data_IF_414033209921
#
_entry.id   IF_414033209921
#
_cell.length_a   1.000
_cell.length_b   1.000
_cell.length_c   1.000
_cell.angle_alpha   90.00
_cell.angle_beta   90.00
_cell.angle_gamma   90.00
#
_symmetry.space_group_name_H-M   'P 1'
#
loop_
_entity.id
_entity.type
_entity.pdbx_description
1 polymer ?
#
# COMPACT_ATOMS: atom_id res chain seq x y z
N UNK A 1 -12.01 6.32 4.45
CA UNK A 1 -13.97 6.34 4.75
C UNK A 1 -13.66 6.00 6.57
N UNK A 2 -14.97 6.66 7.04
CA UNK A 2 -15.50 6.36 8.00
C UNK A 2 -16.96 6.35 8.26
N UNK A 3 -17.50 5.01 8.40
CA UNK A 3 -18.96 5.44 9.02
C UNK A 3 -19.10 5.31 10.60
N UNK A 4 -19.97 5.97 10.98
CA UNK A 4 -19.94 6.15 12.42
C UNK A 4 -18.68 6.02 13.12
N UNK A 5 -18.87 5.80 14.22
CA UNK A 5 -17.68 5.41 15.43
C UNK A 5 -16.78 4.12 14.64
N UNK A 6 -17.56 3.35 14.40
CA UNK A 6 -16.90 1.78 14.80
C UNK A 6 -16.54 1.07 13.40
N UNK A 7 -16.56 1.96 12.10
CA UNK A 7 -16.24 1.82 10.54
C UNK A 7 -15.09 2.30 10.07
N UNK A 8 -14.12 1.75 9.90
CA UNK A 8 -13.16 2.62 8.94
C UNK A 8 -12.53 1.49 7.91
N UNK A 9 -12.15 2.26 6.40
CA UNK A 9 -12.05 1.78 5.45
C UNK A 9 -11.23 2.53 4.76
N UNK A 10 -10.35 2.24 3.98
CA UNK A 10 -9.59 2.14 2.65
C UNK A 10 -9.18 1.25 1.55
N UNK A 11 -9.26 2.30 0.28
CA UNK A 11 -8.91 2.07 -0.79
C UNK A 11 -7.91 1.08 -1.24
N UNK A 12 -6.61 2.02 -1.25
CA UNK A 12 -5.61 1.62 -1.20
C UNK A 12 -4.90 0.84 0.34
N UNK A 13 -3.38 0.20 -0.76
CA UNK A 13 -2.73 -0.60 0.36
C UNK A 13 -1.77 0.07 1.18
N UNK A 14 -1.92 0.59 2.87
CA UNK A 14 -1.07 1.25 3.49
C UNK A 14 -0.05 0.54 3.78
N UNK A 15 -0.20 -0.32 3.96
CA UNK A 15 0.44 -1.62 4.80
C UNK A 15 2.45 -2.33 3.55
N UNK A 16 2.59 -1.24 2.76
CA UNK A 16 3.46 -1.64 1.67
C UNK A 16 4.74 -1.88 2.26
N UNK A 17 5.42 -2.72 1.83
CA UNK A 17 6.55 -3.56 2.56
C UNK A 17 7.45 -3.19 1.07
N UNK A 18 9.26 -3.17 1.60
CA UNK A 18 10.27 -2.79 0.46
C UNK A 18 10.16 -3.86 -0.14
N UNK A 19 9.68 -5.21 -0.53
CA UNK A 19 9.35 -6.60 -1.83
C UNK A 19 8.07 -6.13 -1.62
N UNK A 20 7.24 -5.98 -1.39
CA UNK A 20 5.42 -5.58 -2.04
C UNK A 20 5.31 -5.71 -3.65
N UNK A 21 5.89 -4.72 -4.08
CA UNK A 21 5.59 -4.57 -5.97
C UNK A 21 6.78 -5.44 -6.67
N UNK A 22 7.66 -6.13 -6.15
CA UNK A 22 8.15 -7.02 -6.43
C UNK A 22 7.69 -9.17 -6.39
N UNK A 23 7.09 -8.77 -5.13
CA UNK A 23 6.40 -10.19 -4.49
C UNK A 23 4.75 -9.94 -5.59
N UNK A 24 4.20 -8.55 -5.40
CA UNK A 24 3.07 -8.61 -6.51
C UNK A 24 3.36 -9.08 -8.09
N UNK A 25 4.30 -8.17 -8.51
CA UNK A 25 4.76 -8.17 -9.62
C UNK A 25 5.47 -10.07 -10.40
N UNK A 26 5.89 -10.36 -9.65
CA UNK A 26 5.68 -12.04 -9.59
C UNK A 26 4.80 -12.86 -10.06
N UNK A 27 3.88 -12.12 -9.57
CA UNK A 27 2.33 -12.98 -10.09
C UNK A 27 1.64 -12.25 -11.68
N UNK A 28 2.36 -13.38 -12.51
CA UNK A 28 1.69 -12.53 -14.46
C UNK A 28 0.48 -11.63 -14.64
N UNK A 29 -0.57 -12.28 -13.89
CA UNK A 29 -1.83 -10.94 -13.83
C UNK A 29 -1.88 -9.87 -13.25
N UNK A 30 -0.69 -9.68 -12.31
CA UNK A 30 -0.27 -8.47 -11.60
C UNK A 30 0.62 -7.26 -12.35
N UNK A 31 1.45 -8.07 -12.70
CA UNK A 31 2.71 -7.90 -13.22
C UNK A 31 1.54 -6.77 -15.11
N UNK A 32 0.80 -8.05 -16.06
CA UNK A 32 0.13 -7.84 -16.69
C UNK A 32 -0.72 -6.35 -16.72
N UNK A 33 -1.12 -6.26 -15.40
CA UNK A 33 -2.62 -5.75 -15.28
C UNK A 33 -1.45 -3.97 -14.82
N UNK A 34 -0.30 -4.09 -14.10
CA UNK A 34 0.71 -2.74 -13.88
C UNK A 34 1.03 -2.47 -15.33
N UNK A 35 1.74 -3.33 -16.42
CA UNK A 35 2.31 -2.86 -17.49
C UNK A 35 1.39 -2.44 -18.34
N UNK A 36 -0.19 -3.08 -18.74
CA UNK A 36 -1.44 -2.03 -18.89
C UNK A 36 -1.69 -0.96 -18.31
N UNK A 37 -1.28 -0.65 -17.04
CA UNK A 37 -1.92 1.24 -16.27
C UNK A 37 -0.43 1.64 -16.83
N UNK A 38 1.04 1.26 -16.70
CA UNK A 38 1.61 2.35 -16.76
C UNK A 38 2.80 2.01 -17.82
N UNK A 39 2.77 1.21 -18.59
CA UNK A 39 3.66 0.73 -19.88
C UNK A 39 4.66 -0.54 -19.25
N UNK A 40 5.29 -0.51 -20.48
CA UNK A 40 6.60 -1.84 -20.20
C UNK A 40 7.67 -1.30 -18.82
N UNK A 41 7.82 -0.12 -17.99
CA UNK A 41 8.67 0.11 -17.30
C UNK A 41 8.05 0.07 -15.80
N UNK A 42 6.44 -0.19 -15.88
CA UNK A 42 5.26 0.19 -14.92
C UNK A 42 5.95 -0.28 -13.78
N UNK A 43 6.33 -2.25 -13.76
CA UNK A 43 7.02 -2.50 -12.43
C UNK A 43 8.41 -1.66 -12.25
N UNK A 44 8.87 -1.41 -12.80
CA UNK A 44 10.65 -0.81 -12.74
C UNK A 44 10.26 0.71 -11.68
N UNK A 45 9.09 1.44 -12.00
CA UNK A 45 9.01 2.70 -12.28
C UNK A 45 7.78 2.71 -10.57
N UNK A 46 7.41 1.79 -10.67
CA UNK A 46 6.46 1.63 -9.41
C UNK A 46 7.21 0.73 -8.30
N UNK A 47 8.22 0.56 -8.56
CA UNK A 47 9.49 -0.22 -7.06
C UNK A 47 10.30 1.01 -7.26
N UNK A 48 10.86 1.65 -7.72
CA UNK A 48 11.65 2.56 -7.83
C UNK A 48 10.95 3.94 -6.76
N UNK A 49 9.78 4.39 -7.54
CA UNK A 49 8.79 5.37 -6.54
C UNK A 49 8.24 4.92 -5.37
N UNK A 50 7.88 3.33 -5.07
CA UNK A 50 7.86 3.14 -3.65
C UNK A 50 8.97 3.25 -2.56
N UNK A 51 10.05 2.57 -3.48
CA UNK A 51 11.15 2.79 -2.13
C UNK A 51 11.61 4.09 -1.69
N UNK A 52 11.89 5.58 -3.08
CA UNK A 52 11.82 6.49 -2.62
C UNK A 52 11.08 6.93 -1.20
N UNK A 53 9.50 5.88 -1.22
CA UNK A 53 8.49 6.69 -0.26
C UNK A 53 8.32 5.77 1.06
N UNK A 54 9.35 5.17 0.85
CA UNK A 54 9.45 3.56 2.08
C UNK A 54 9.21 4.37 3.53
N UNK A 55 10.16 5.15 3.86
CA UNK A 55 9.98 5.44 4.95
C UNK A 55 8.87 6.50 5.46
N UNK A 56 8.13 6.71 4.48
CA UNK A 56 6.79 7.28 5.15
C UNK A 56 5.86 6.99 4.80
N UNK A 57 5.96 5.40 3.95
CA UNK A 57 4.49 4.44 4.12
C UNK A 57 4.77 3.97 5.70
N UNK A 58 5.84 2.93 5.70
CA UNK A 58 5.94 2.56 7.24
C UNK A 58 5.72 3.32 8.41
N UNK A 59 5.83 4.32 8.25
CA UNK A 59 5.38 5.53 9.35
C UNK A 59 3.86 6.30 9.61
N UNK A 60 2.94 6.28 8.35
CA UNK A 60 1.98 6.06 8.03
C UNK A 60 1.03 4.77 8.79
N UNK A 61 1.44 3.58 8.15
CA UNK A 61 0.84 2.66 8.66
C UNK A 61 0.95 2.54 10.63
N UNK A 62 2.41 2.70 10.73
CA UNK A 62 2.61 2.34 12.34
C UNK A 62 1.73 3.66 12.85
N UNK A 63 1.60 4.93 12.55
CA UNK A 63 0.27 5.90 13.06
C UNK A 63 -0.91 5.79 12.65
N UNK A 64 -1.28 4.87 11.54
CA UNK A 64 -2.32 4.60 11.54
C UNK A 64 -3.11 3.11 12.42
N UNK A 65 -2.21 2.35 12.48
CA UNK A 65 -2.75 1.17 13.08
C UNK A 65 -2.48 1.93 14.68
N UNK A 66 -1.84 2.14 15.09
CA UNK A 66 -1.86 3.07 16.47
C UNK A 66 -2.95 3.84 16.91
N UNK A 67 -3.45 4.31 15.95
CA UNK A 67 -4.81 5.37 16.19
C UNK A 67 -5.69 4.18 15.81
N UNK A 68 -5.93 3.66 14.98
CA UNK A 68 -7.31 2.15 15.52
C UNK A 68 -7.12 1.27 16.42
N UNK A 69 -5.83 1.21 17.10
CA UNK A 69 -5.71 0.42 18.08
C UNK A 69 -6.52 1.22 19.57
N UNK A 70 -6.41 2.40 19.77
CA UNK A 70 -6.57 3.28 20.59
C UNK A 70 -8.06 3.58 20.63
N UNK A 71 -8.75 3.94 19.02
CA UNK A 71 -10.09 3.32 18.98
C UNK A 71 -11.20 2.54 18.81
N UNK A 72 -10.34 1.08 18.72
CA UNK A 72 -10.97 0.12 19.14
C UNK A 72 -10.92 -0.43 20.82
N UNK A 73 -10.29 0.66 21.25
CA UNK A 73 -10.26 0.07 22.92
C UNK A 73 -11.02 1.15 24.00
N UNK A 74 -11.59 1.96 23.23
CA UNK A 74 -12.21 2.88 24.24
C UNK A 74 -13.80 2.70 24.10
#
# INVERSE_FOLDING_TARGET
MRIGSNALSMQYHVEVEPDTVDNWAAIPAYREALIAAMGETGVADMRDAAATQMAGFLAAAEQLYSNFMKAAAA
#
